data_IF_157512270892
#
_entry.id   IF_157512270892
#
_cell.length_a   1.000
_cell.length_b   1.000
_cell.length_c   1.000
_cell.angle_alpha   90.00
_cell.angle_beta   90.00
_cell.angle_gamma   90.00
#
_symmetry.space_group_name_H-M   'P 1'
#
loop_
_entity.id
_entity.type
_entity.pdbx_description
1 polymer ?
#
# COMPACT_ATOMS: atom_id res chain seq x y z
N UNK A 1 -9.71 -64.75 30.55
CA UNK A 1 -10.11 -64.63 29.18
C UNK A 1 -11.29 -63.27 28.72
N UNK A 2 -11.10 -63.01 27.92
CA UNK A 2 -11.18 -60.88 28.48
C UNK A 2 -12.55 -60.52 27.51
N UNK A 3 -12.73 -59.63 28.73
CA UNK A 3 -13.55 -58.13 28.64
C UNK A 3 -13.81 -57.55 27.18
N UNK A 4 -15.00 -57.11 26.97
CA UNK A 4 -16.21 -56.77 26.02
C UNK A 4 -15.98 -55.33 25.75
N UNK A 5 -15.20 -55.12 24.58
CA UNK A 5 -15.91 -53.64 23.94
C UNK A 5 -15.93 -52.28 24.78
N UNK A 6 -15.49 -51.20 24.87
CA UNK A 6 -15.97 -49.96 24.63
C UNK A 6 -14.66 -49.01 24.85
N UNK A 7 -13.85 -48.57 23.48
CA UNK A 7 -13.04 -47.34 23.58
C UNK A 7 -12.59 -47.17 22.20
N UNK A 8 -13.60 -46.78 21.36
CA UNK A 8 -13.18 -46.46 19.89
C UNK A 8 -14.14 -44.98 19.47
N UNK A 9 -14.17 -44.13 20.48
CA UNK A 9 -15.00 -42.95 20.10
C UNK A 9 -14.35 -41.80 20.87
N UNK A 10 -13.43 -41.78 21.15
CA UNK A 10 -13.01 -40.07 22.27
C UNK A 10 -11.65 -39.44 21.46
N UNK A 11 -11.28 -39.61 20.31
CA UNK A 11 -9.72 -38.90 20.22
C UNK A 11 -10.00 -37.95 18.98
N UNK A 12 -11.37 -37.90 18.54
CA UNK A 12 -11.51 -36.98 17.04
C UNK A 12 -11.76 -35.26 17.23
N UNK A 13 -11.80 -35.04 18.78
CA UNK A 13 -12.32 -34.08 19.33
C UNK A 13 -11.26 -32.92 19.91
N UNK A 14 -10.00 -33.71 19.26
CA UNK A 14 -8.64 -32.88 19.97
C UNK A 14 -7.30 -32.02 19.04
N UNK A 15 -7.65 -32.02 17.90
CA UNK A 15 -6.62 -31.85 16.77
C UNK A 15 -7.23 -30.47 16.48
N UNK A 16 -8.56 -30.00 16.50
CA UNK A 16 -9.32 -28.91 15.79
C UNK A 16 -9.43 -27.49 16.80
N UNK A 17 -8.81 -27.50 17.89
CA UNK A 17 -8.46 -26.48 19.07
C UNK A 17 -7.37 -25.95 18.83
N UNK A 18 -5.86 -26.77 17.88
CA UNK A 18 -4.94 -26.05 17.73
C UNK A 18 -4.19 -25.17 16.16
N UNK A 19 -5.09 -25.77 15.52
CA UNK A 19 -5.74 -24.93 14.12
C UNK A 19 -6.16 -23.24 14.35
N UNK A 20 -6.76 -23.09 15.82
CA UNK A 20 -7.16 -21.53 15.75
C UNK A 20 -6.93 -20.82 16.64
N UNK A 21 -5.04 -21.43 17.03
CA UNK A 21 -4.39 -20.90 17.72
C UNK A 21 -3.65 -19.90 17.07
N UNK A 22 -3.58 -20.49 15.49
CA UNK A 22 -2.26 -19.46 14.99
C UNK A 22 -2.78 -18.33 13.86
N UNK A 23 -4.14 -18.05 14.34
CA UNK A 23 -4.29 -16.99 12.85
C UNK A 23 -4.70 -16.03 13.95
N UNK A 24 -4.52 -16.34 15.58
CA UNK A 24 -4.82 -15.10 16.18
C UNK A 24 -3.67 -14.12 16.80
N UNK A 25 -2.53 -14.67 16.11
CA UNK A 25 -1.18 -13.57 16.42
C UNK A 25 -0.54 -12.29 15.77
N UNK A 26 -1.55 -12.04 15.27
CA UNK A 26 -1.22 -10.54 14.98
C UNK A 26 -2.01 -9.09 15.31
N UNK A 27 -2.95 -8.98 16.43
CA UNK A 27 -3.62 -8.29 17.18
C UNK A 27 -2.43 -7.92 18.08
N UNK A 28 -1.39 -7.02 17.77
CA UNK A 28 -0.74 -6.38 19.18
C UNK A 28 -1.60 -5.52 19.74
N UNK A 29 -2.03 -5.86 21.02
CA UNK A 29 -2.63 -4.78 21.83
C UNK A 29 -2.73 -3.47 21.43
N UNK A 30 -3.66 -2.92 20.80
CA UNK A 30 -3.39 -1.80 20.20
C UNK A 30 -3.84 -0.55 20.93
N UNK A 31 -2.24 0.33 21.13
CA UNK A 31 -2.11 1.20 21.92
C UNK A 31 -3.32 2.49 21.59
N UNK A 32 -3.87 3.08 23.19
CA UNK A 32 -4.80 4.10 22.94
C UNK A 32 -4.40 5.12 21.88
N UNK A 33 -3.20 5.30 22.03
CA UNK A 33 -2.64 6.24 20.49
C UNK A 33 -2.50 6.05 19.59
N UNK A 34 -2.30 4.57 18.68
CA UNK A 34 -2.79 3.78 17.98
C UNK A 34 -3.93 4.12 17.13
N UNK A 35 -4.83 3.72 18.05
CA UNK A 35 -6.19 3.86 18.02
C UNK A 35 -6.80 5.44 17.27
N UNK A 36 -6.15 6.47 18.33
CA UNK A 36 -6.45 8.00 18.00
C UNK A 36 -5.89 8.45 16.61
N UNK A 37 -4.69 7.89 16.52
CA UNK A 37 -4.16 8.17 15.08
C UNK A 37 -4.87 7.47 13.89
N UNK A 38 -5.18 5.88 14.01
CA UNK A 38 -6.14 5.78 12.91
C UNK A 38 -7.26 6.03 12.99
N UNK A 39 -8.20 6.47 13.68
CA UNK A 39 -9.48 7.46 13.73
C UNK A 39 -9.15 8.67 13.04
N UNK A 40 -7.89 9.42 13.17
CA UNK A 40 -7.61 11.13 12.73
C UNK A 40 -6.96 10.79 11.10
N UNK A 41 -6.21 9.44 11.11
CA UNK A 41 -6.12 9.08 9.16
C UNK A 41 -7.34 8.75 9.12
N UNK A 42 -8.57 8.44 9.19
CA UNK A 42 -10.07 8.43 8.57
C UNK A 42 -10.86 9.44 8.51
N UNK A 43 -10.72 10.42 9.64
CA UNK A 43 -10.97 12.02 9.24
C UNK A 43 -10.59 12.69 8.16
N UNK A 44 -9.12 12.59 8.19
CA UNK A 44 -8.44 13.37 7.14
C UNK A 44 -8.32 12.66 5.68
N UNK A 45 -8.80 11.51 5.87
CA UNK A 45 -8.65 10.86 4.27
C UNK A 45 -10.17 11.39 3.69
N UNK A 46 -11.49 11.53 4.80
CA UNK A 46 -12.42 12.11 4.06
C UNK A 46 -12.38 13.60 3.33
N UNK A 47 -11.59 14.59 4.01
CA UNK A 47 -11.27 15.41 3.12
C UNK A 47 -10.48 15.89 1.99
N UNK A 48 -10.21 14.67 1.44
CA UNK A 48 -9.46 14.31 0.09
C UNK A 48 -10.39 14.33 -1.32
N UNK A 49 -10.86 14.96 -2.06
CA UNK A 49 -11.09 14.56 -2.91
C UNK A 49 -10.21 14.66 -4.63
N UNK A 50 -10.77 14.01 -5.61
CA UNK A 50 -10.17 13.78 -6.94
C UNK A 50 -10.44 13.67 -7.85
N UNK A 51 -9.98 15.00 -9.52
CA UNK A 51 -10.49 14.88 -10.16
C UNK A 51 -9.42 14.93 -11.51
N UNK A 52 -10.16 13.89 -12.05
CA UNK A 52 -9.67 13.64 -13.50
C UNK A 52 -9.29 15.19 -14.56
N UNK A 53 -8.39 15.13 -15.34
CA UNK A 53 -8.52 16.69 -16.09
C UNK A 53 -10.03 16.92 -17.12
N UNK A 54 -10.61 15.91 -16.86
CA UNK A 54 -11.62 15.80 -17.78
C UNK A 54 -13.15 16.14 -16.69
N UNK A 55 -12.39 16.60 -15.70
CA UNK A 55 -13.66 16.62 -14.45
C UNK A 55 -14.38 15.54 -13.61
N UNK A 56 -13.95 14.13 -14.19
CA UNK A 56 -14.81 13.23 -13.62
C UNK A 56 -13.96 12.60 -12.17
N UNK A 57 -14.95 12.42 -11.34
CA UNK A 57 -14.22 12.51 -9.86
C UNK A 57 -14.06 11.07 -9.65
N UNK A 58 -12.57 11.00 -8.80
CA UNK A 58 -12.41 9.38 -8.42
C UNK A 58 -12.80 8.85 -7.36
N UNK A 59 -13.02 7.82 -6.70
CA UNK A 59 -14.07 7.24 -6.14
C UNK A 59 -12.77 6.56 -4.78
N UNK A 60 -12.75 7.26 -3.40
CA UNK A 60 -12.24 6.87 -2.34
C UNK A 60 -12.96 5.45 -2.13
N UNK A 61 -11.61 4.48 -2.06
CA UNK A 61 -12.41 3.49 -1.25
C UNK A 61 -12.69 3.61 0.42
N UNK A 62 -13.72 3.34 1.00
CA UNK A 62 -14.20 4.07 2.47
C UNK A 62 -13.08 3.59 3.45
N UNK A 63 -12.97 2.18 3.24
CA UNK A 63 -12.00 1.90 4.13
C UNK A 63 -10.51 1.91 3.83
N UNK A 64 -9.88 2.31 4.93
CA UNK A 64 -8.24 2.11 4.83
C UNK A 64 -8.09 0.74 4.25
N UNK A 65 -7.15 0.54 3.48
CA UNK A 65 -6.41 -1.05 2.44
C UNK A 65 -5.83 -1.66 3.50
N UNK A 66 -4.95 -0.71 5.18
CA UNK A 66 -4.02 -1.25 5.60
C UNK A 66 -3.86 -0.30 6.59
N UNK A 67 -4.19 -1.05 7.85
CA UNK A 67 -3.77 0.05 9.36
C UNK A 67 -2.25 -0.62 9.77
N UNK A 68 -1.26 0.01 9.43
CA UNK A 68 0.11 -0.34 9.99
C UNK A 68 0.65 0.19 10.84
N UNK A 69 1.78 -0.57 11.59
CA UNK A 69 3.08 0.36 12.23
C UNK A 69 3.92 -0.41 12.74
N UNK A 70 5.33 0.69 12.82
CA UNK A 70 6.40 0.27 12.77
C UNK A 70 7.08 -0.84 13.83
N UNK A 71 7.36 -2.24 14.06
CA UNK A 71 7.71 -2.56 15.15
C UNK A 71 8.60 -2.43 16.39
N UNK A 72 9.51 -1.11 15.95
CA UNK A 72 10.10 -0.35 17.04
C UNK A 72 8.92 0.56 17.58
N UNK A 73 8.42 -0.37 18.84
CA UNK A 73 7.71 0.43 19.88
C UNK A 73 6.83 1.56 19.50
N UNK A 74 5.83 1.39 18.71
CA UNK A 74 4.78 2.51 18.78
C UNK A 74 5.75 4.06 18.02
N UNK A 75 6.47 4.04 17.67
CA UNK A 75 7.15 5.01 17.27
C UNK A 75 6.66 5.63 15.85
N UNK A 76 6.00 4.89 15.08
CA UNK A 76 5.29 5.00 13.95
C UNK A 76 3.75 4.33 14.15
N UNK A 77 2.74 4.97 13.43
CA UNK A 77 0.98 4.38 13.09
C UNK A 77 0.64 5.26 11.67
N UNK A 78 0.16 4.47 10.97
CA UNK A 78 -0.52 5.26 9.92
C UNK A 78 -1.46 4.10 8.63
N UNK A 79 -2.08 4.44 8.39
CA UNK A 79 -3.30 4.01 7.45
C UNK A 79 -3.00 4.09 5.30
N UNK A 80 -2.69 3.31 4.97
CA UNK A 80 -3.24 3.48 3.49
C UNK A 80 -4.58 4.01 3.48
N UNK A 81 -4.90 4.96 1.73
CA UNK A 81 -5.98 4.84 1.63
C UNK A 81 -6.04 4.60 -0.33
N UNK A 82 -6.92 4.66 -1.14
CA UNK A 82 -6.63 4.60 -2.35
C UNK A 82 -8.02 5.36 -3.02
N UNK A 83 -7.48 5.88 -4.35
CA UNK A 83 -9.00 6.77 -4.99
C UNK A 83 -8.74 5.59 -6.60
N UNK A 84 -9.74 5.67 -6.98
CA UNK A 84 -9.95 5.03 -8.24
C UNK A 84 -11.01 5.40 -9.29
N UNK A 85 -10.74 5.00 -10.30
CA UNK A 85 -11.58 5.40 -11.89
C UNK A 85 -11.54 4.39 -12.35
N UNK A 86 -12.73 3.70 -12.66
CA UNK A 86 -13.70 2.74 -13.51
C UNK A 86 -13.13 1.15 -12.26
N UNK A 87 -13.06 1.25 -11.24
CA UNK A 87 -12.34 0.39 -10.32
C UNK A 87 -10.81 0.56 -10.30
N UNK A 88 -10.11 0.58 -11.60
CA UNK A 88 -8.48 1.22 -11.31
C UNK A 88 -7.81 1.92 -10.13
N UNK A 89 -7.16 1.50 -10.00
CA UNK A 89 -5.96 2.26 -8.97
C UNK A 89 -5.59 3.58 -9.31
N UNK A 90 -5.51 4.60 -8.99
CA UNK A 90 -4.98 5.81 -9.69
C UNK A 90 -4.19 6.76 -8.34
N UNK A 91 -4.63 6.60 -7.45
CA UNK A 91 -4.12 7.42 -6.15
C UNK A 91 -3.95 6.43 -5.09
N UNK A 92 -2.56 6.40 -4.72
CA UNK A 92 -2.44 5.60 -2.99
C UNK A 92 -1.94 6.84 -1.74
N UNK A 93 -2.27 7.04 -0.93
CA UNK A 93 -2.42 7.69 0.09
C UNK A 93 -1.72 7.11 1.24
N UNK A 94 -0.73 7.68 2.17
CA UNK A 94 -0.63 7.43 3.05
C UNK A 94 0.05 8.22 4.01
N UNK A 95 -1.61 7.76 5.66
CA UNK A 95 -1.62 9.28 6.36
C UNK A 95 -0.64 8.19 7.83
N UNK A 96 -0.12 9.52 8.37
CA UNK A 96 0.48 8.50 9.33
C UNK A 96 1.27 9.48 10.52
N UNK A 97 1.61 9.11 11.74
CA UNK A 97 2.20 9.82 12.90
C UNK A 97 3.29 9.33 12.81
N UNK A 98 4.76 9.95 13.33
CA UNK A 98 6.13 9.34 13.58
C UNK A 98 5.77 10.24 14.85
N UNK A 99 5.38 9.61 16.17
CA UNK A 99 5.42 9.66 17.65
C UNK A 99 6.65 10.49 17.94
N UNK A 100 8.23 9.70 18.26
CA UNK A 100 8.82 10.11 18.50
C UNK A 100 9.56 11.59 17.62
N UNK A 101 9.10 11.78 16.90
CA UNK A 101 9.32 13.29 16.47
C UNK A 101 8.43 14.24 16.03
N UNK A 102 7.04 14.25 16.62
CA UNK A 102 6.19 14.56 16.58
C UNK A 102 5.32 15.27 14.98
N UNK A 103 5.81 14.00 14.32
CA UNK A 103 5.31 14.19 12.81
C UNK A 103 4.28 13.72 12.56
N UNK A 104 3.22 14.57 11.74
CA UNK A 104 2.01 14.11 11.47
C UNK A 104 1.40 14.17 9.80
N UNK A 105 1.83 13.72 8.82
CA UNK A 105 2.34 13.79 7.09
C UNK A 105 1.41 12.63 6.50
N UNK A 106 1.20 12.95 5.61
CA UNK A 106 0.56 11.84 4.27
C UNK A 106 1.33 12.15 3.05
N UNK A 107 1.75 11.03 2.77
CA UNK A 107 2.30 10.45 1.96
C UNK A 107 1.79 10.28 0.40
N UNK A 108 1.76 11.21 -0.65
CA UNK A 108 1.08 10.75 -2.03
C UNK A 108 2.20 10.02 -2.54
N UNK A 109 1.10 8.93 -3.86
CA UNK A 109 1.73 8.27 -4.64
C UNK A 109 0.70 8.50 -6.28
N UNK A 110 0.65 8.59 -7.17
CA UNK A 110 0.17 8.69 -7.98
C UNK A 110 0.18 7.27 -8.67
N UNK A 111 -0.74 6.44 -8.85
CA UNK A 111 -0.94 5.04 -9.80
C UNK A 111 -1.17 4.99 -10.88
N UNK A 112 -1.60 6.48 -11.46
CA UNK A 112 -2.16 6.72 -12.63
C UNK A 112 -1.32 7.01 -13.77
N UNK A 113 -1.72 6.37 -15.37
CA UNK A 113 -1.13 6.66 -16.30
C UNK A 113 -1.42 8.03 -16.92
N UNK A 114 -2.58 8.63 -16.36
CA UNK A 114 -3.19 9.88 -16.84
C UNK A 114 -2.88 11.05 -15.70
N UNK A 115 -2.86 12.27 -15.92
CA UNK A 115 -3.02 13.42 -14.66
C UNK A 115 -4.13 13.34 -14.21
N UNK A 116 -3.96 13.80 -12.63
CA UNK A 116 -5.29 14.08 -12.08
C UNK A 116 -4.88 15.61 -11.11
N UNK A 117 -5.97 15.83 -10.67
CA UNK A 117 -6.32 16.77 -9.36
C UNK A 117 -6.61 16.15 -8.02
N UNK A 118 -5.77 16.29 -7.25
CA UNK A 118 -6.26 16.00 -5.29
C UNK A 118 -6.31 17.60 -4.47
N UNK A 119 -7.56 17.89 -4.27
CA UNK A 119 -8.21 18.28 -3.57
C UNK A 119 -8.30 18.43 -2.01
N UNK A 120 -7.73 19.15 -1.32
CA UNK A 120 -8.12 18.83 0.73
C UNK A 120 -8.71 20.23 0.81
N UNK A 121 -10.58 19.81 1.21
CA UNK A 121 -11.08 20.70 1.11
C UNK A 121 -11.70 21.56 0.47
N UNK A 122 -11.51 21.61 -0.51
CA UNK A 122 -11.90 22.11 -2.09
C UNK A 122 -10.35 22.72 -2.48
N UNK A 123 -9.78 22.81 -1.65
CA UNK A 123 -7.79 23.40 -2.08
C UNK A 123 -7.18 22.32 -2.91
N UNK A 124 -6.79 22.74 -4.15
CA UNK A 124 -5.94 22.21 -4.54
C UNK A 124 -4.55 21.74 -4.14
N UNK A 125 -3.95 20.54 -3.16
CA UNK A 125 -2.74 20.33 -2.88
C UNK A 125 -1.51 19.37 -3.55
N UNK A 126 -2.26 18.66 -4.82
CA UNK A 126 -1.11 17.56 -5.29
C UNK A 126 -2.04 17.55 -7.20
N UNK A 127 -0.97 17.68 -7.59
CA UNK A 127 -1.62 17.75 -9.15
C UNK A 127 0.03 17.08 -10.10
N UNK A 128 -0.23 16.07 -10.60
CA UNK A 128 1.21 15.49 -10.54
C UNK A 128 1.38 15.95 -12.30
N UNK A 129 2.24 16.30 -12.31
CA UNK A 129 1.96 17.22 -14.00
C UNK A 129 2.77 16.13 -15.15
N UNK A 130 2.50 14.39 -14.55
CA UNK A 130 3.22 13.22 -15.42
C UNK A 130 2.55 12.28 -14.74
N UNK A 131 2.87 11.45 -15.52
CA UNK A 131 1.63 10.18 -15.43
C UNK A 131 2.91 9.35 -14.14
N UNK A 132 2.21 8.80 -12.56
CA UNK A 132 2.95 8.42 -11.81
C UNK A 132 3.11 6.50 -11.82
N UNK A 133 3.06 6.42 -13.00
CA UNK A 133 3.10 4.57 -13.31
C UNK A 133 3.73 4.43 -15.18
N UNK A 134 4.18 3.49 -15.41
CA UNK A 134 5.02 3.57 -16.41
C UNK A 134 4.60 2.03 -16.80
N UNK A 135 3.77 1.19 -17.32
CA UNK A 135 3.29 -0.10 -17.41
C UNK A 135 4.58 -0.92 -18.46
N UNK A 136 5.20 -1.92 -18.32
CA UNK A 136 6.11 -2.68 -18.98
C UNK A 136 5.55 -4.22 -18.72
N UNK A 137 5.78 -4.77 -19.85
CA UNK A 137 5.08 -5.90 -20.47
C UNK A 137 6.34 -6.78 -19.25
N UNK A 138 5.32 -8.08 -19.53
CA UNK A 138 6.37 -8.84 -18.08
C UNK A 138 6.53 -10.36 -18.85
N UNK A 139 7.74 -10.43 -19.48
CA UNK A 139 8.37 -11.83 -20.18
C UNK A 139 8.31 -12.75 -19.78
N UNK A 140 8.24 -13.95 -20.78
CA UNK A 140 8.18 -15.15 -20.11
C UNK A 140 7.54 -15.48 -19.42
N UNK A 141 5.83 -15.60 -19.15
CA UNK A 141 4.69 -15.98 -18.19
C UNK A 141 3.60 -15.78 -19.28
N UNK A 142 2.84 -16.77 -18.55
CA UNK A 142 1.63 -17.41 -19.01
C UNK A 142 1.04 -16.20 -19.03
N UNK A 143 -0.33 -15.80 -20.47
CA UNK A 143 -1.11 -14.67 -20.66
C UNK A 143 -2.03 -14.57 -19.39
N UNK A 144 -2.86 -13.44 -19.37
CA UNK A 144 -3.90 -13.72 -18.43
C UNK A 144 -5.03 -14.97 -18.86
N UNK A 145 -5.41 -15.62 -17.64
CA UNK A 145 -6.70 -16.22 -18.23
C UNK A 145 -8.08 -15.76 -18.26
N UNK A 146 -9.25 -16.34 -18.98
CA UNK A 146 -10.80 -15.72 -18.78
C UNK A 146 -11.15 -15.56 -16.90
N UNK A 147 -10.81 -16.25 -16.96
CA UNK A 147 -11.26 -16.30 -14.99
C UNK A 147 -10.54 -15.20 -13.93
N UNK A 148 -11.22 -14.35 -13.41
CA UNK A 148 -11.29 -13.62 -12.23
C UNK A 148 -10.44 -14.23 -11.37
N UNK A 149 -10.63 -15.29 -10.66
CA UNK A 149 -10.25 -16.16 -9.54
C UNK A 149 -9.17 -16.62 -10.03
N UNK A 150 -8.73 -17.18 -11.32
CA UNK A 150 -7.47 -17.45 -11.72
C UNK A 150 -6.15 -16.90 -11.91
N UNK A 151 -6.94 -15.58 -12.62
CA UNK A 151 -5.83 -13.81 -12.41
C UNK A 151 -5.51 -14.11 -11.38
N UNK A 152 -6.31 -13.92 -10.22
CA UNK A 152 -5.09 -13.49 -8.69
C UNK A 152 -4.11 -14.33 -8.44
N UNK A 153 -4.53 -15.85 -9.02
CA UNK A 153 -3.74 -16.52 -8.78
C UNK A 153 -2.33 -16.74 -9.73
N UNK A 154 -2.61 -16.01 -10.95
CA UNK A 154 -1.60 -15.86 -11.82
C UNK A 154 -0.99 -14.82 -10.98
N UNK A 155 -1.60 -13.01 -11.08
CA UNK A 155 -0.89 -11.84 -10.07
C UNK A 155 -0.01 -12.23 -9.01
N UNK A 156 -0.11 -13.31 -7.91
CA UNK A 156 0.18 -13.60 -6.70
C UNK A 156 1.72 -14.53 -7.06
N UNK A 157 1.73 -15.22 -7.66
CA UNK A 157 2.53 -16.01 -8.31
C UNK A 157 4.03 -14.60 -8.76
N UNK A 158 3.38 -13.78 -10.04
CA UNK A 158 4.01 -13.03 -10.37
C UNK A 158 4.24 -12.24 -9.22
N UNK A 159 3.94 -11.82 -8.66
CA UNK A 159 4.54 -10.93 -7.49
C UNK A 159 5.81 -10.98 -6.84
N UNK A 160 5.54 -12.83 -6.28
CA UNK A 160 6.14 -13.39 -5.71
C UNK A 160 7.74 -13.51 -6.42
N UNK A 161 7.73 -13.50 -7.82
CA UNK A 161 9.03 -13.48 -8.21
C UNK A 161 9.98 -12.21 -8.39
N UNK A 162 9.10 -11.23 -8.19
CA UNK A 162 9.62 -9.90 -7.60
C UNK A 162 10.19 -9.62 -6.20
N UNK A 163 11.77 -8.90 -5.92
CA UNK A 163 12.21 -9.06 -4.65
C UNK A 163 12.51 -7.44 -4.96
N UNK A 164 12.51 -6.94 -3.56
CA UNK A 164 12.19 -4.92 -3.41
C UNK A 164 13.90 -5.24 -2.26
N UNK A 165 14.15 -3.92 -2.87
CA UNK A 165 15.36 -3.25 -1.70
C UNK A 165 15.33 -1.72 -1.32
N UNK A 166 15.41 -1.22 -0.30
CA UNK A 166 15.92 0.32 -0.30
C UNK A 166 17.08 0.08 0.55
N UNK A 167 17.92 1.22 0.54
CA UNK A 167 18.92 2.05 1.19
C UNK A 167 18.65 3.05 1.89
N UNK A 168 18.71 3.49 3.13
CA UNK A 168 18.34 4.34 4.00
C UNK A 168 18.58 5.69 3.78
N UNK A 169 18.55 7.09 3.45
CA UNK A 169 19.59 7.97 3.27
C UNK A 169 20.82 8.31 4.83
N UNK A 170 20.49 7.35 5.58
CA UNK A 170 21.34 8.39 6.97
C UNK A 170 22.00 6.33 6.80
N UNK A 171 22.38 5.89 5.76
CA UNK A 171 23.06 4.69 5.51
C UNK A 171 23.05 4.22 3.91
N UNK A 172 23.84 5.03 2.93
CA UNK A 172 23.46 4.74 1.94
C UNK A 172 24.24 3.52 1.17
N UNK A 173 25.14 2.65 2.17
CA UNK A 173 26.09 1.83 2.01
C UNK A 173 25.02 0.74 2.16
N UNK A 174 24.17 0.62 3.37
CA UNK A 174 23.42 -0.51 4.06
C UNK A 174 21.97 -0.65 2.91
N UNK A 175 22.10 -2.15 2.82
CA UNK A 175 21.02 -2.47 1.61
C UNK A 175 19.45 -3.02 2.74
N UNK A 176 18.65 -2.88 3.05
CA UNK A 176 17.36 -3.51 3.53
C UNK A 176 16.40 -4.25 2.45
N UNK A 177 16.34 -5.43 2.66
CA UNK A 177 14.91 -6.36 2.30
C UNK A 177 13.84 -5.59 2.68
N UNK A 178 13.05 -5.82 1.24
CA UNK A 178 11.50 -5.59 2.03
C UNK A 178 10.31 -6.88 1.80
N UNK A 179 9.88 -7.12 2.14
CA UNK A 179 9.07 -7.94 2.69
C UNK A 179 7.73 -8.09 1.34
N UNK A 180 7.40 -8.90 1.09
CA UNK A 180 6.15 -8.95 0.25
C UNK A 180 5.40 -8.96 1.23
N UNK A 181 3.42 -8.33 1.12
CA UNK A 181 2.67 -8.88 1.80
C UNK A 181 2.04 -9.90 0.83
N UNK A 182 1.05 -11.06 2.23
CA UNK A 182 0.95 -11.92 1.13
C UNK A 182 -0.47 -12.04 0.76
N UNK A 183 -1.05 -11.32 0.62
CA UNK A 183 -2.33 -10.74 -0.18
C UNK A 183 -1.77 -9.01 -0.47
N UNK A 184 -2.44 -8.79 -2.33
CA UNK A 184 -2.31 -7.70 -2.21
C UNK A 184 -3.16 -6.54 -1.65
N UNK A 185 -2.62 -5.06 -1.22
CA UNK A 185 -3.55 -4.04 -0.88
C UNK A 185 -4.86 -3.48 -1.35
N UNK A 186 -4.72 -3.52 -2.58
CA UNK A 186 -6.04 -3.85 -3.45
C UNK A 186 -6.29 -4.89 -4.85
N UNK A 187 -7.48 -5.07 -5.25
CA UNK A 187 -7.82 -5.76 -6.42
C UNK A 187 -8.44 -5.09 -6.98
N UNK A 188 -8.43 -4.98 -8.43
CA UNK A 188 -10.14 -4.73 -9.34
C UNK A 188 -10.04 -5.68 -10.10
N UNK A 189 -11.35 -5.42 -10.50
CA UNK A 189 -11.73 -6.04 -11.81
C UNK A 189 -12.42 -4.76 -12.44
N UNK A 190 -11.39 -4.17 -13.69
CA UNK A 190 -11.82 -3.01 -14.28
C UNK A 190 -13.16 -2.74 -14.84
N UNK A 191 -13.59 -1.63 -14.97
CA UNK A 191 -14.87 -1.55 -16.14
C UNK A 191 -14.49 -0.53 -17.52
N UNK A 192 -12.92 -0.54 -17.44
CA UNK A 192 -11.98 0.24 -18.61
C UNK A 192 -11.88 -1.27 -19.04
N UNK A 193 -12.17 -1.22 -20.87
CA UNK A 193 -12.62 -2.51 -21.58
C UNK A 193 -11.03 -2.65 -21.90
N UNK A 194 -9.91 -1.86 -21.92
CA UNK A 194 -8.64 -2.46 -21.69
C UNK A 194 -7.93 -3.01 -20.53
N UNK A 195 -8.40 -3.20 -19.53
CA UNK A 195 -7.94 -3.24 -18.18
C UNK A 195 -8.92 -4.74 -17.68
N UNK A 196 -8.36 -5.97 -17.66
CA UNK A 196 -9.24 -6.85 -17.44
C UNK A 196 -8.92 -7.30 -15.73
N UNK A 197 -8.11 -7.20 -15.03
CA UNK A 197 -8.08 -7.51 -13.81
C UNK A 197 -6.39 -6.64 -13.53
N UNK A 198 -6.67 -6.11 -12.28
CA UNK A 198 -5.47 -5.54 -11.70
C UNK A 198 -5.05 -5.87 -10.58
N UNK A 199 -3.91 -5.71 -9.48
CA UNK A 199 -3.59 -5.68 -8.51
C UNK A 199 -2.43 -4.67 -7.57
N UNK A 200 -2.27 -4.17 -6.59
CA UNK A 200 -1.64 -3.50 -5.63
C UNK A 200 -1.26 -4.22 -4.82
N UNK A 201 0.32 -4.38 -4.91
CA UNK A 201 1.05 -4.96 -3.86
C UNK A 201 2.17 -4.02 -3.19
N UNK A 202 2.24 -4.31 -2.08
CA UNK A 202 3.09 -3.54 -1.00
C UNK A 202 4.44 -4.52 -0.83
N UNK A 203 5.60 -4.25 -0.32
CA UNK A 203 6.68 -5.00 -0.17
C UNK A 203 6.93 -3.41 1.00
N UNK A 204 7.01 -3.93 1.79
CA UNK A 204 6.98 -3.81 3.27
C UNK A 204 7.97 -3.70 4.10
N UNK A 205 8.51 -2.74 5.41
CA UNK A 205 9.41 -2.81 6.22
C UNK A 205 8.06 -2.96 7.52
N UNK A 206 8.36 -3.72 8.16
CA UNK A 206 7.23 -3.90 9.39
C UNK A 206 6.08 -4.64 8.58
N UNK A 207 5.01 -4.03 9.06
CA UNK A 207 3.66 -3.95 8.14
C UNK A 207 3.60 -2.05 7.00
N UNK A 208 4.45 -1.67 7.15
CA UNK A 208 4.27 -0.31 6.84
C UNK A 208 4.49 -0.66 4.98
N UNK A 209 4.06 -0.04 4.40
CA UNK A 209 4.23 -0.08 2.85
C UNK A 209 4.97 0.77 2.34
N UNK A 210 6.58 0.32 1.79
CA UNK A 210 7.94 0.85 1.20
C UNK A 210 8.08 1.27 -0.11
N UNK A 211 7.64 0.03 -1.22
CA UNK A 211 7.72 0.01 -2.58
C UNK A 211 6.52 -0.79 -2.69
N UNK A 212 5.48 0.04 -4.09
CA UNK A 212 4.45 -0.50 -3.99
C UNK A 212 4.32 -1.16 -5.34
N UNK A 213 3.59 -2.19 -6.08
CA UNK A 213 3.65 -3.06 -7.34
C UNK A 213 2.71 -2.89 -8.07
N UNK A 214 2.40 -2.45 -9.03
CA UNK A 214 0.74 -2.44 -9.74
C UNK A 214 1.25 -3.55 -10.83
N UNK A 215 0.42 -5.04 -10.91
CA UNK A 215 0.09 -5.66 -12.22
C UNK A 215 -1.13 -5.13 -12.07
N UNK A 216 -1.31 -5.71 -13.95
CA UNK A 216 -2.51 -5.57 -14.43
C UNK A 216 -2.72 -6.54 -15.35
N UNK A 217 -3.94 -7.41 -15.97
CA UNK A 217 -3.73 -7.88 -17.10
C UNK A 217 -4.69 -6.48 -18.24
N UNK A 218 -3.60 -6.62 -19.28
CA UNK A 218 -4.04 -5.71 -19.95
C UNK A 218 -4.60 -6.35 -21.39
N UNK A 219 -5.09 -6.10 -21.92
CA UNK A 219 -6.03 -6.27 -23.17
C UNK A 219 -4.88 -5.27 -24.71
N UNK A 220 -4.24 -6.42 -25.46
CA UNK A 220 -3.76 -5.58 -26.47
C UNK A 220 -4.49 -6.47 -27.72
N UNK A 221 -3.94 -5.91 -29.28
CA UNK A 221 -4.11 -6.12 -30.69
C UNK A 221 -3.75 -8.05 -30.40
N UNK A 222 -3.09 -8.19 -30.05
CA UNK A 222 -2.45 -9.44 -29.97
C UNK A 222 -3.19 -10.24 -29.03
N UNK A 223 -3.86 -9.86 -28.04
CA UNK A 223 -4.48 -10.59 -26.57
C UNK A 223 -4.13 -10.06 -25.61
N UNK A 224 -4.50 -10.37 -24.93
CA UNK A 224 -4.18 -9.96 -23.24
C UNK A 224 -3.19 -10.69 -22.76
N UNK A 225 -2.10 -9.59 -21.82
CA UNK A 225 -1.11 -9.47 -21.57
C UNK A 225 -0.91 -9.15 -20.13
N UNK A 226 0.09 -9.98 -19.46
CA UNK A 226 0.65 -9.18 -18.24
C UNK A 226 1.54 -8.24 -18.34
N UNK A 227 1.33 -6.65 -17.61
CA UNK A 227 2.43 -5.62 -17.31
C UNK A 227 2.22 -5.79 -16.05
N UNK A 228 3.26 -4.68 -15.31
CA UNK A 228 3.48 -4.41 -13.91
C UNK A 228 4.54 -2.57 -14.30
N UNK A 229 3.98 -2.19 -13.19
CA UNK A 229 4.49 -0.76 -13.01
C UNK A 229 4.88 -0.87 -11.13
N UNK A 230 6.48 -0.53 -10.82
CA UNK A 230 6.68 -0.16 -9.39
C UNK A 230 6.09 1.16 -9.18
N UNK A 231 5.93 1.55 -7.90
CA UNK A 231 5.84 2.77 -7.53
C UNK A 231 6.20 3.04 -6.38
N UNK A 232 6.65 4.86 -5.58
CA UNK A 232 7.27 5.03 -4.77
C UNK A 232 6.13 4.44 -3.82
N UNK A 233 6.36 4.12 -2.20
CA UNK A 233 5.88 4.29 -0.89
C UNK A 233 7.00 4.94 -0.03
N UNK A 234 8.05 5.72 -0.57
CA UNK A 234 9.23 6.19 0.74
C UNK A 234 10.20 7.18 -0.54
N UNK A 235 10.63 7.98 0.11
CA UNK A 235 11.71 9.19 -0.44
C UNK A 235 13.04 8.32 -0.06
N UNK A 236 13.62 7.31 0.19
CA UNK A 236 14.84 6.83 0.07
C UNK A 236 14.96 6.50 -1.66
N UNK A 237 16.25 5.45 -1.08
CA UNK A 237 16.38 5.07 -2.74
C UNK A 237 15.75 3.56 -2.84
N UNK A 238 15.08 2.91 -3.97
CA UNK A 238 14.80 1.51 -4.06
C UNK A 238 15.11 1.15 -5.53
N UNK A 239 15.05 0.10 -5.39
CA UNK A 239 15.57 -0.94 -6.21
C UNK A 239 14.39 -2.07 -6.15
N UNK A 240 13.95 -2.49 -7.32
CA UNK A 240 13.19 -3.63 -8.00
C UNK A 240 13.91 -5.10 -8.96
N UNK A 241 14.12 -5.39 -8.50
CA UNK A 241 14.53 -7.00 -9.35
C UNK A 241 13.65 -7.99 -9.72
N UNK A 242 13.13 -8.24 -10.86
CA UNK A 242 12.41 -9.74 -11.39
C UNK A 242 13.24 -10.83 -11.76
N UNK A 243 13.16 -11.55 -10.69
CA UNK A 243 14.67 -12.66 -11.03
C UNK A 243 15.33 -11.87 -9.90
N UNK A 244 16.37 -12.10 -10.74
CA UNK A 244 17.86 -12.01 -11.06
C UNK A 244 18.43 -10.59 -11.49
N UNK A 245 17.48 -9.97 -12.58
CA UNK A 245 17.58 -8.91 -13.47
C UNK A 245 16.79 -7.21 -12.33
N UNK A 246 17.74 -6.34 -12.32
CA UNK A 246 17.62 -5.29 -11.43
C UNK A 246 16.57 -4.48 -13.05
N UNK A 247 15.10 -4.21 -12.59
CA UNK A 247 14.53 -3.57 -13.50
C UNK A 247 13.87 -2.52 -13.24
N UNK A 248 14.16 -1.57 -12.02
CA UNK A 248 13.42 -0.39 -11.67
C UNK A 248 15.00 -0.26 -10.55
N UNK A 249 15.24 1.18 -10.92
CA UNK A 249 16.46 1.75 -9.89
C UNK A 249 16.25 3.53 -9.74
N UNK A 250 15.72 3.64 -8.40
CA UNK A 250 15.35 5.25 -8.33
C UNK A 250 15.96 5.36 -7.32
N UNK A 251 16.67 6.88 -7.39
CA UNK A 251 17.62 7.66 -6.49
C UNK A 251 16.80 8.10 -5.54
N UNK A 252 17.66 8.23 -4.13
CA UNK A 252 16.78 8.72 -2.81
C UNK A 252 16.43 10.57 -3.40
N UNK A 253 14.92 10.83 -2.83
CA UNK A 253 14.36 12.16 -3.22
C UNK A 253 14.83 13.07 -2.26
N UNK A 254 14.80 12.83 -0.73
CA UNK A 254 14.95 13.67 0.20
C UNK A 254 16.60 13.14 0.74
N UNK A 255 17.25 13.52 1.63
CA UNK A 255 17.20 15.26 1.67
C UNK A 255 18.04 15.40 0.53
N UNK A 256 17.28 17.36 -0.29
CA UNK A 256 16.77 17.74 0.86
C UNK A 256 15.03 18.10 0.89
N UNK A 257 14.52 18.12 2.28
CA UNK A 257 13.11 17.62 2.14
C UNK A 257 12.46 18.47 1.06
N UNK A 258 13.08 19.60 0.21
CA UNK A 258 11.65 20.11 -0.46
C UNK A 258 11.65 19.08 -2.08
N UNK A 259 12.15 18.20 -1.87
CA UNK A 259 12.41 17.71 -3.36
C UNK A 259 10.69 16.45 -3.12
N UNK A 260 10.61 16.27 -2.04
CA UNK A 260 9.46 15.55 -1.71
C UNK A 260 8.12 16.48 -1.63
N UNK A 261 8.19 17.83 -1.32
CA UNK A 261 7.37 18.48 -1.49
C UNK A 261 6.97 19.68 -2.57
N UNK A 262 7.23 19.15 -3.55
CA UNK A 262 6.19 19.44 -5.06
C UNK A 262 5.35 19.05 -5.40
N UNK A 263 4.32 19.58 -5.09
CA UNK A 263 3.12 18.95 -5.72
C UNK A 263 2.29 18.33 -7.35
N UNK A 264 3.39 18.97 -7.97
CA UNK A 264 3.42 18.60 -9.66
C UNK A 264 4.37 17.62 -9.58
N UNK A 265 4.80 16.83 -9.06
CA UNK A 265 5.07 15.60 -9.11
C UNK A 265 4.26 13.77 -8.39
N UNK A 266 4.52 12.96 -9.19
CA UNK A 266 3.69 12.19 -8.92
C UNK A 266 4.22 11.54 -7.35
N UNK A 267 5.14 11.64 -6.71
CA UNK A 267 5.44 11.43 -5.49
C UNK A 267 5.64 12.60 -4.60
N UNK A 268 4.66 12.95 -3.78
CA UNK A 268 4.61 13.71 -2.82
C UNK A 268 4.20 14.32 -1.15
N UNK A 269 4.68 14.93 -0.34
CA UNK A 269 4.54 14.57 1.41
C UNK A 269 4.17 15.48 1.38
N UNK A 270 2.95 16.03 2.18
CA UNK A 270 2.33 17.13 2.71
C UNK A 270 2.37 16.94 3.89
N UNK A 271 3.17 18.12 4.86
CA UNK A 271 2.89 18.21 6.31
C UNK A 271 1.43 18.34 6.75
N UNK A 272 1.05 17.47 7.83
CA UNK A 272 -0.43 17.93 7.61
C UNK A 272 -0.61 18.35 9.64
N UNK A 273 0.56 18.63 10.32
CA UNK A 273 0.66 19.10 11.66
C UNK A 273 0.18 20.30 11.80
N UNK A 274 0.53 21.09 10.76
CA UNK A 274 0.03 22.40 10.22
C UNK A 274 -1.05 23.08 10.45
N UNK A 275 -1.75 21.88 9.43
CA UNK A 275 -3.03 21.83 9.00
C UNK A 275 -4.20 20.81 9.41
N UNK A 276 -3.99 20.47 10.52
CA UNK A 276 -5.24 19.69 11.27
C UNK A 276 -5.62 20.75 12.01
N UNK A 277 -7.02 20.54 12.26
CA UNK A 277 -7.68 21.05 13.31
C UNK A 277 -6.82 21.27 15.04
N UNK A 278 -6.87 22.40 14.93
CA UNK A 278 -5.92 22.65 16.57
C UNK A 278 -6.57 21.42 17.58
N UNK A 279 -7.78 21.01 17.76
CA UNK A 279 -8.37 20.01 18.35
C UNK A 279 -7.38 18.88 18.64
N UNK A 280 -7.36 18.33 17.04
CA UNK A 280 -6.96 16.74 16.58
C UNK A 280 -5.15 17.04 16.89
N UNK A 281 -4.79 18.02 16.57
CA UNK A 281 -3.41 17.91 17.01
C UNK A 281 -2.79 17.99 18.32
N UNK A 282 -3.65 18.66 19.31
CA UNK A 282 -3.82 18.84 20.76
C UNK A 282 -3.70 17.23 21.22
N UNK A 283 -4.96 16.64 20.96
CA UNK A 283 -5.44 15.07 21.02
C UNK A 283 -4.22 13.92 21.17
N UNK A 284 -3.36 14.79 20.07
CA UNK A 284 -2.11 13.59 19.39
C UNK A 284 -1.39 14.09 20.73
N UNK A 285 -1.12 15.39 20.49
CA UNK A 285 0.17 15.19 21.63
C UNK A 285 0.24 14.98 22.97
N UNK A 286 -1.37 15.44 23.80
CA UNK A 286 -1.71 14.50 25.34
C UNK A 286 -1.40 13.42 25.04
N UNK A 287 -1.86 12.15 23.95
CA UNK A 287 -1.60 10.68 23.72
C UNK A 287 -0.36 10.65 23.78
N UNK A 288 1.03 11.49 22.96
CA UNK A 288 2.18 11.28 22.93
C UNK A 288 2.89 11.20 24.66
N UNK A 289 2.49 12.21 24.81
CA UNK A 289 3.06 12.62 26.38
C UNK A 289 2.57 11.82 27.65
N UNK A 290 1.40 10.45 27.34
CA UNK A 290 1.16 10.28 28.69
C UNK A 290 1.94 8.64 28.24
#
# INVERSE_FOLDING_TARGET
>A
MPAKQTLFMKCLAMVIALAAHSVRAQDSEETSLGRLVHEICDEEADRYTVTMPDGVALSRVPRSLLRWSKATQGSAFGDTYIWTHQGCAEAIVSIYAVTSKRIFDAEFQSLSDEKFTMHRDGVPKWSPAKPGVEFRPIADIRPPTNSATTRLGQMNRIARQFRAEFSPHTAPDEISRLRLLSKPLYRYESTNEQILDGAVYGFVDSTDPELLLVIEARRTDAGSTWVYSPARSRHDRLRLYYGDKLVWDVPRLAPPWSNIRNPDRPYFNLQLARLLPSDQWQRIEEAIDR
#
